data_IF_560358728890
#
_entry.id   IF_560358728890
#
_cell.length_a   1.000
_cell.length_b   1.000
_cell.length_c   1.000
_cell.angle_alpha   90.00
_cell.angle_beta   90.00
_cell.angle_gamma   90.00
#
_symmetry.space_group_name_H-M   'P 1'
#
loop_
_entity.id
_entity.type
_entity.pdbx_description
1 polymer ?
#
# COMPACT_ATOMS: atom_id res chain seq x y z
N UNK A 1 17.70 -12.27 14.36
CA UNK A 1 17.69 -11.07 14.50
C UNK A 1 19.42 -10.35 15.00
N UNK A 2 19.71 -9.53 14.37
CA UNK A 2 21.13 -8.86 14.62
C UNK A 2 21.16 -8.35 16.05
N UNK A 3 22.02 -8.13 17.02
CA UNK A 3 22.31 -7.62 18.22
C UNK A 3 22.62 -6.22 18.49
N UNK A 4 21.96 -5.52 17.62
CA UNK A 4 21.94 -3.99 17.48
C UNK A 4 21.42 -3.35 18.69
N UNK A 5 22.28 -1.87 19.36
CA UNK A 5 21.72 -1.37 20.14
C UNK A 5 20.63 -1.07 19.87
N UNK A 6 19.92 -0.53 21.12
CA UNK A 6 18.30 -0.12 21.60
C UNK A 6 18.52 1.36 20.54
N UNK A 7 18.79 1.78 20.32
CA UNK A 7 18.56 3.13 19.93
C UNK A 7 19.43 3.19 18.32
N UNK A 8 19.85 2.26 17.93
CA UNK A 8 20.37 1.87 16.32
C UNK A 8 19.25 2.04 15.79
N UNK A 9 19.06 3.16 14.41
CA UNK A 9 17.87 3.19 13.15
C UNK A 9 18.56 3.23 12.17
N UNK A 10 17.92 2.65 11.03
CA UNK A 10 18.42 2.38 9.32
C UNK A 10 18.66 4.11 8.92
N UNK A 11 19.41 4.60 8.18
CA UNK A 11 19.56 5.73 7.34
C UNK A 11 18.42 6.26 6.24
N UNK A 12 17.62 7.23 6.14
CA UNK A 12 17.39 7.43 5.23
C UNK A 12 17.13 6.88 3.57
N UNK A 13 18.42 6.89 3.43
CA UNK A 13 19.42 6.65 2.33
C UNK A 13 19.35 5.22 2.18
N UNK A 14 18.74 4.55 3.66
CA UNK A 14 18.83 2.66 3.09
C UNK A 14 17.88 2.48 1.94
N UNK A 15 18.21 0.93 1.32
CA UNK A 15 17.32 0.80 -0.03
C UNK A 15 16.11 -0.12 0.48
N UNK A 16 16.03 -0.54 1.81
CA UNK A 16 14.85 -0.69 2.52
C UNK A 16 13.79 0.47 3.12
N UNK A 17 14.69 1.70 2.91
CA UNK A 17 13.55 2.58 3.57
C UNK A 17 13.06 3.30 2.29
N UNK A 18 13.92 3.75 1.29
CA UNK A 18 14.01 4.51 0.18
C UNK A 18 12.83 3.86 -0.86
N UNK A 19 13.35 2.45 -1.16
CA UNK A 19 12.49 1.49 -1.78
C UNK A 19 10.92 1.38 -1.45
N UNK A 20 10.12 2.11 -0.54
CA UNK A 20 8.88 2.62 -0.14
C UNK A 20 8.14 3.89 -1.35
N UNK A 21 9.33 4.56 -2.00
CA UNK A 21 8.64 5.88 -2.30
C UNK A 21 7.75 4.87 -3.67
N UNK A 22 7.98 3.91 -4.39
CA UNK A 22 7.03 2.90 -5.13
C UNK A 22 5.78 3.16 -4.78
N UNK A 23 5.12 3.12 -3.17
CA UNK A 23 3.85 2.93 -3.28
C UNK A 23 3.30 4.85 -3.17
N UNK A 24 3.82 5.88 -3.24
CA UNK A 24 3.98 7.30 -3.16
C UNK A 24 2.51 7.31 -4.33
N UNK A 25 2.76 7.24 -5.52
CA UNK A 25 1.83 7.41 -6.81
C UNK A 25 0.91 6.89 -6.86
N UNK A 26 0.78 5.75 -6.36
CA UNK A 26 -0.77 4.87 -6.33
C UNK A 26 -1.64 5.59 -5.19
N UNK A 27 -1.04 6.07 -4.21
CA UNK A 27 -1.54 6.34 -2.73
C UNK A 27 -2.20 7.78 -3.14
N UNK A 28 -1.35 8.75 -4.37
CA UNK A 28 -1.65 10.15 -4.92
C UNK A 28 -2.91 9.73 -5.49
N UNK A 29 -2.86 8.60 -6.67
CA UNK A 29 -3.98 8.21 -7.60
C UNK A 29 -5.31 7.87 -6.85
N UNK A 30 -5.08 6.77 -6.14
CA UNK A 30 -6.36 6.18 -5.34
C UNK A 30 -7.04 6.97 -4.39
N UNK A 31 -6.31 8.33 -4.08
CA UNK A 31 -6.86 9.66 -2.98
C UNK A 31 -7.79 10.67 -3.46
N UNK A 32 -7.21 10.89 -5.43
CA UNK A 32 -8.29 11.65 -5.87
C UNK A 32 -9.83 11.15 -6.13
N UNK A 33 -10.43 12.06 -5.90
CA UNK A 33 -12.20 12.38 -6.03
C UNK A 33 -12.18 12.13 -7.28
N UNK A 34 -13.40 11.33 -8.21
CA UNK A 34 -13.67 11.62 -9.18
C UNK A 34 -14.09 12.75 -9.57
N UNK A 35 -13.75 13.65 -10.46
CA UNK A 35 -14.42 14.89 -11.07
C UNK A 35 -16.35 14.89 -11.26
N UNK A 36 -15.98 13.99 -11.85
CA UNK A 36 -17.72 13.67 -11.52
C UNK A 36 -18.41 12.01 -11.11
N UNK A 37 -19.49 12.03 -10.52
CA UNK A 37 -20.35 10.24 -9.96
C UNK A 37 -20.13 9.63 -11.09
N UNK A 38 -20.20 9.41 -12.22
CA UNK A 38 -20.38 8.68 -13.75
C UNK A 38 -18.83 7.82 -13.64
N UNK A 39 -18.26 8.30 -13.41
CA UNK A 39 -16.95 7.27 -13.10
C UNK A 39 -16.35 7.29 -11.84
N UNK A 40 -16.16 6.00 -11.22
CA UNK A 40 -15.04 6.02 -9.84
C UNK A 40 -13.94 5.06 -10.39
N UNK A 41 -13.93 5.02 -11.35
CA UNK A 41 -12.68 4.47 -11.99
C UNK A 41 -11.42 5.33 -11.33
N UNK A 42 -10.27 4.80 -10.64
CA UNK A 42 -9.43 5.41 -9.56
C UNK A 42 -9.47 5.78 -8.79
N UNK A 43 -11.44 5.92 -8.19
CA UNK A 43 -10.76 6.59 -6.77
C UNK A 43 -10.98 5.70 -5.83
N UNK A 44 -10.32 5.35 -5.44
CA UNK A 44 -9.91 3.87 -4.05
C UNK A 44 -9.84 4.60 -2.27
N UNK A 45 -10.59 5.14 -2.17
CA UNK A 45 -10.37 5.82 -0.78
C UNK A 45 -10.18 4.67 -0.19
N UNK A 46 -10.51 3.86 -0.10
CA UNK A 46 -9.97 2.28 1.04
C UNK A 46 -8.56 2.34 0.76
N UNK A 47 -8.47 1.98 -0.73
CA UNK A 47 -6.99 1.57 -1.04
C UNK A 47 -5.66 2.50 -0.90
N UNK A 48 -6.25 4.07 -0.58
CA UNK A 48 -5.52 5.25 -0.31
C UNK A 48 -5.41 5.14 1.30
N UNK A 49 -5.82 4.59 1.92
CA UNK A 49 -6.28 5.14 3.47
C UNK A 49 -5.21 3.84 4.14
N UNK A 50 -5.35 2.59 3.90
CA UNK A 50 -4.79 1.35 3.65
C UNK A 50 -3.35 1.20 3.58
N UNK A 51 -3.29 1.54 2.37
CA UNK A 51 -1.82 1.94 1.68
C UNK A 51 -1.24 2.90 2.50
N UNK A 52 -1.78 3.89 2.88
CA UNK A 52 -1.01 5.18 3.84
C UNK A 52 -0.72 4.44 5.23
N UNK A 53 -1.64 3.84 5.63
CA UNK A 53 -1.63 3.20 7.14
C UNK A 53 -0.03 2.07 7.05
N UNK A 54 -0.53 1.52 5.99
CA UNK A 54 0.96 0.01 5.62
C UNK A 54 2.28 1.06 5.47
N UNK A 55 2.27 2.19 4.84
CA UNK A 55 3.39 2.70 4.62
C UNK A 55 3.77 3.53 5.99
N UNK A 56 3.48 3.95 6.48
CA UNK A 56 3.53 4.77 7.72
C UNK A 56 4.17 3.46 9.10
N UNK A 57 3.31 2.81 9.36
CA UNK A 57 3.76 1.17 9.89
C UNK A 57 5.01 0.95 9.33
N UNK A 58 5.26 0.62 8.12
CA UNK A 58 6.54 -0.12 7.72
C UNK A 58 7.25 0.58 7.30
N UNK A 59 7.36 1.78 7.09
CA UNK A 59 8.54 2.94 6.94
C UNK A 59 8.90 2.63 9.14
N UNK A 60 7.97 2.99 9.54
CA UNK A 60 8.33 2.97 11.06
C UNK A 60 9.31 1.96 11.15
N UNK A 61 8.43 0.95 11.47
CA UNK A 61 9.30 -0.80 11.46
C UNK A 61 10.80 -0.84 10.93
N UNK A 62 10.76 -0.89 9.70
CA UNK A 62 12.11 -0.72 8.52
C UNK A 62 13.13 -0.20 9.87
N UNK A 63 12.57 1.37 10.21
CA UNK A 63 13.63 2.23 10.34
C UNK A 63 13.59 1.82 12.32
N UNK A 64 13.29 0.96 12.45
CA UNK A 64 13.35 0.02 13.39
C UNK A 64 14.21 -1.21 13.74
N UNK A 65 15.10 -1.95 12.84
CA UNK A 65 15.36 -2.34 12.30
C UNK A 65 14.32 -3.64 12.61
N UNK A 66 13.61 -3.95 12.01
CA UNK A 66 12.14 -4.65 12.30
C UNK A 66 12.36 -5.75 13.36
N UNK A 67 13.05 -5.07 14.59
CA UNK A 67 12.67 -5.52 15.82
C UNK A 67 11.20 -6.15 16.16
N UNK A 68 11.11 -7.04 16.90
CA UNK A 68 9.86 -7.80 17.08
C UNK A 68 9.04 -7.03 18.13
N UNK A 69 8.05 -7.09 18.00
CA UNK A 69 7.21 -6.23 19.65
C UNK A 69 5.40 -5.46 18.90
N UNK A 70 4.82 -4.60 19.31
CA UNK A 70 3.90 -3.82 18.79
C UNK A 70 3.31 -4.05 17.30
N UNK A 71 4.58 -2.59 17.31
CA UNK A 71 4.42 -2.22 16.06
C UNK A 71 5.02 -3.31 14.47
N UNK A 72 5.79 -4.21 14.91
CA UNK A 72 5.85 -5.35 13.94
C UNK A 72 4.71 -6.29 13.99
N UNK A 73 3.87 -6.63 14.70
CA UNK A 73 2.47 -6.96 14.68
C UNK A 73 1.69 -5.67 13.87
N UNK A 74 1.16 -4.53 14.13
CA UNK A 74 0.40 -4.13 13.43
C UNK A 74 0.66 -3.78 12.26
N UNK A 75 2.03 -3.27 11.77
CA UNK A 75 3.03 -3.47 10.53
C UNK A 75 2.24 -5.02 9.49
N UNK A 76 2.21 -5.91 10.60
CA UNK A 76 2.37 -7.04 9.77
C UNK A 76 0.77 -7.59 9.58
N UNK A 77 -0.14 -6.98 10.37
CA UNK A 77 -1.55 -6.62 10.24
C UNK A 77 -2.04 -5.57 8.80
N UNK A 78 -1.59 -4.73 9.05
CA UNK A 78 -1.62 -3.70 7.75
C UNK A 78 -1.20 -4.50 6.47
N UNK A 79 0.29 -4.62 6.39
CA UNK A 79 0.61 -5.39 5.47
C UNK A 79 0.08 -6.64 4.91
N UNK A 80 -0.53 -7.50 5.67
CA UNK A 80 -1.24 -8.14 5.05
C UNK A 80 -2.92 -8.24 4.76
N UNK A 81 -3.55 -7.43 4.91
CA UNK A 81 -4.71 -6.99 4.68
C UNK A 81 -4.50 -6.13 3.43
N UNK A 82 -3.16 -5.07 3.16
CA UNK A 82 -2.81 -4.32 1.73
C UNK A 82 -2.82 -5.86 0.52
N UNK A 83 -2.25 -7.03 0.81
CA UNK A 83 -1.85 -7.67 0.32
C UNK A 83 -3.11 -8.71 -0.18
N UNK A 84 -3.94 -9.08 0.79
CA UNK A 84 -5.45 -9.56 1.12
C UNK A 84 -6.38 -8.64 -0.01
N UNK A 85 -6.00 -7.22 -0.04
CA UNK A 85 -6.98 -6.17 -0.97
C UNK A 85 -6.61 -6.21 -2.40
N UNK A 86 -5.23 -6.36 -2.64
CA UNK A 86 -4.32 -6.63 -4.00
C UNK A 86 -4.88 -7.62 -4.56
N UNK A 87 -4.68 -8.90 -3.58
CA UNK A 87 -5.32 -10.26 -4.07
C UNK A 87 -6.86 -10.47 -4.81
N UNK A 88 -7.68 -9.87 -3.94
CA UNK A 88 -9.23 -9.45 -4.43
C UNK A 88 -9.11 -8.91 -5.61
N UNK A 89 -8.71 -7.70 -5.76
CA UNK A 89 -8.80 -6.57 -6.78
C UNK A 89 -7.81 -7.54 -8.13
N UNK A 90 -7.03 -8.28 -8.10
CA UNK A 90 -6.26 -8.85 -9.30
C UNK A 90 -7.36 -10.33 -9.51
N UNK A 91 -8.04 -10.86 -8.98
CA UNK A 91 -9.19 -11.36 -9.37
C UNK A 91 -10.48 -10.60 -9.83
N UNK A 92 -10.50 -9.43 -9.55
CA UNK A 92 -11.72 -8.52 -10.41
C UNK A 92 -10.84 -7.43 -11.35
N UNK A 93 -9.68 -7.98 -12.25
CA UNK A 93 -9.27 -7.31 -13.28
C UNK A 93 -10.29 -7.07 -14.41
N UNK A 94 -10.09 -5.84 -14.58
CA UNK A 94 -11.29 -5.17 -15.67
C UNK A 94 -10.83 -6.18 -17.40
N UNK A 95 -9.77 -6.51 -17.37
CA UNK A 95 -9.04 -7.03 -18.59
C UNK A 95 -8.28 -7.85 -18.74
N UNK A 96 -7.84 -9.27 -19.55
CA UNK A 96 -6.77 -10.06 -19.59
C UNK A 96 -5.50 -9.31 -19.28
N UNK A 97 -5.05 -8.48 -19.98
CA UNK A 97 -4.01 -8.14 -19.54
C UNK A 97 -3.30 -7.60 -18.19
N UNK A 98 -4.60 -6.71 -17.97
CA UNK A 98 -4.27 -6.09 -16.50
C UNK A 98 -4.58 -7.58 -15.27
N UNK A 99 -5.03 -8.54 -15.62
CA UNK A 99 -5.19 -9.84 -14.64
C UNK A 99 -3.86 -10.66 -14.68
N UNK A 100 -2.94 -10.67 -16.37
CA UNK A 100 -1.72 -11.13 -16.52
C UNK A 100 -0.69 -10.32 -15.77
N UNK A 101 -0.43 -8.63 -15.74
CA UNK A 101 -0.14 -8.12 -14.98
C UNK A 101 -0.38 -7.97 -13.13
N UNK A 102 -0.93 -7.94 -12.71
CA UNK A 102 -1.80 -7.91 -11.25
C UNK A 102 -1.31 -9.83 -10.94
N UNK A 103 -1.54 -10.56 -11.71
CA UNK A 103 -1.12 -12.11 -11.09
C UNK A 103 0.13 -12.31 -10.86
N UNK A 104 1.23 -11.74 -11.85
CA UNK A 104 2.84 -11.36 -11.79
C UNK A 104 3.35 -10.73 -10.78
N UNK A 105 2.61 -9.44 -10.30
CA UNK A 105 2.69 -8.96 -9.25
C UNK A 105 2.64 -9.73 -7.87
N UNK A 106 1.70 -10.03 -7.60
CA UNK A 106 1.02 -11.16 -6.71
C UNK A 106 2.00 -12.26 -6.23
N UNK A 107 2.37 -12.80 -7.36
CA UNK A 107 3.12 -14.17 -7.51
C UNK A 107 4.97 -13.71 -7.02
N UNK A 108 5.48 -12.29 -7.58
CA UNK A 108 6.52 -12.28 -7.29
C UNK A 108 7.18 -11.71 -6.23
N UNK A 109 5.87 -11.00 -5.27
CA UNK A 109 5.62 -10.20 -3.70
C UNK A 109 4.96 -11.40 -2.94
N UNK A 110 4.52 -12.65 -3.34
CA UNK A 110 4.08 -13.77 -2.55
C UNK A 110 5.71 -14.87 -2.88
N UNK A 111 5.84 -14.95 -3.98
CA UNK A 111 7.29 -15.56 -4.07
C UNK A 111 8.59 -15.24 -2.98
N UNK A 112 8.84 -13.89 -3.30
CA UNK A 112 9.23 -13.09 -2.62
C UNK A 112 9.45 -12.90 -0.64
N UNK A 113 8.42 -13.30 -0.65
CA UNK A 113 8.17 -13.76 0.89
C UNK A 113 8.80 -14.89 1.52
N UNK A 114 8.08 -15.81 0.62
CA UNK A 114 8.84 -17.30 1.09
C UNK A 114 9.94 -17.39 0.55
N UNK A 115 10.76 -16.65 -0.25
CA UNK A 115 12.28 -17.15 -0.30
C UNK A 115 12.77 -16.26 0.65
N UNK A 116 12.64 -15.11 1.05
CA UNK A 116 13.20 -14.00 2.26
C UNK A 116 12.78 -14.46 3.27
N UNK A 117 11.71 -15.32 3.64
CA UNK A 117 10.98 -15.22 5.08
C UNK A 117 11.46 -16.66 5.83
N UNK A 118 10.87 -17.44 4.92
CA UNK A 118 11.06 -19.17 5.12
C UNK A 118 12.17 -19.91 4.14
N UNK A 119 12.66 -19.51 3.35
CA UNK A 119 13.66 -20.53 2.50
C UNK A 119 14.89 -19.70 2.93
N UNK A 120 15.50 -18.92 2.61
CA UNK A 120 16.75 -18.36 2.58
C UNK A 120 16.59 -16.28 2.97
N UNK A 121 16.67 -16.29 4.69
CA UNK A 121 16.78 -14.98 4.90
C UNK A 121 17.98 -14.35 4.78
N UNK A 122 19.51 -15.06 4.20
CA UNK A 122 20.33 -13.85 3.63
C UNK A 122 20.23 -13.07 2.66
N UNK A 123 18.97 -13.57 1.82
CA UNK A 123 18.62 -13.25 0.91
C UNK A 123 17.59 -11.89 0.82
N UNK A 124 17.47 -11.62 2.54
CA UNK A 124 16.50 -10.61 2.66
C UNK A 124 16.44 -9.23 2.32
N UNK A 125 17.67 -8.95 3.01
CA UNK A 125 18.11 -7.63 2.74
C UNK A 125 18.61 -7.09 1.26
N UNK A 126 18.43 -7.99 0.27
CA UNK A 126 18.74 -7.40 -1.20
C UNK A 126 17.28 -7.93 -1.97
N UNK A 127 16.77 -8.90 -1.91
CA UNK A 127 15.39 -8.85 -2.33
C UNK A 127 13.97 -8.22 -1.82
N UNK A 128 13.77 -8.32 -0.56
CA UNK A 128 12.79 -7.88 -0.04
C UNK A 128 12.44 -6.29 -0.06
N UNK A 129 13.19 -5.24 -0.71
CA UNK A 129 12.92 -4.03 -0.68
C UNK A 129 12.05 -3.92 -2.63
N UNK A 130 12.50 -5.27 -3.41
CA UNK A 130 12.37 -4.77 -4.75
C UNK A 130 10.80 -5.81 -4.69
N UNK A 131 10.70 -6.88 -3.89
CA UNK A 131 9.31 -7.86 -4.21
C UNK A 131 8.50 -7.46 -2.81
N UNK A 132 8.81 -6.78 -2.13
CA UNK A 132 8.04 -6.32 -0.92
C UNK A 132 8.15 -5.02 -0.53
N UNK A 133 8.60 -4.03 -1.27
CA UNK A 133 8.22 -2.48 -1.71
C UNK A 133 8.03 -2.30 -3.11
N UNK A 134 8.79 -2.49 -4.21
CA UNK A 134 8.53 -2.24 -5.40
C UNK A 134 7.45 -2.63 -6.43
N UNK A 135 7.31 -3.96 -6.12
CA UNK A 135 6.36 -4.62 -6.95
C UNK A 135 5.67 -4.40 -6.36
N UNK A 136 5.10 -4.53 -4.74
CA UNK A 136 3.53 -4.07 -4.33
C UNK A 136 3.02 -2.85 -4.87
N UNK A 137 4.26 -1.76 -4.82
CA UNK A 137 3.87 -0.13 -5.20
C UNK A 137 3.29 -0.05 -6.56
N UNK A 138 4.23 -1.23 -7.45
CA UNK A 138 3.81 -0.85 -8.73
C UNK A 138 2.24 -1.64 -9.20
N UNK A 139 2.23 -2.71 -8.86
CA UNK A 139 0.58 -3.46 -8.44
C UNK A 139 -0.49 -2.30 -7.71
N UNK A 140 -0.01 -1.85 -6.67
CA UNK A 140 -0.78 -1.04 -5.86
C UNK A 140 -1.15 0.09 -7.10
N UNK A 141 -0.26 0.97 -8.22
CA UNK A 141 -0.53 1.76 -9.04
C UNK A 141 -1.69 1.63 -9.81
N UNK A 142 -1.09 0.16 -10.31
CA UNK A 142 -2.12 -0.53 -11.39
C UNK A 142 -3.38 -0.87 -11.02
N UNK A 143 -3.52 -1.02 -9.80
CA UNK A 143 -4.83 -1.29 -9.13
C UNK A 143 -5.66 0.66 -9.48
N UNK A 144 -4.89 1.45 -8.58
CA UNK A 144 -5.56 2.75 -8.72
C UNK A 144 -5.79 3.25 -10.01
N UNK A 145 -4.95 2.73 -11.28
CA UNK A 145 -5.74 3.34 -12.42
C UNK A 145 -6.62 2.94 -13.17
N UNK A 146 -6.91 1.45 -12.56
CA UNK A 146 -7.55 0.69 -13.90
C UNK A 146 -8.97 0.14 -12.80
N UNK A 147 -8.83 0.01 -12.01
CA UNK A 147 -9.46 -0.59 -10.92
C UNK A 147 -10.96 0.24 -9.94
N UNK A 148 -11.91 -0.49 -9.98
CA UNK A 148 -13.12 0.59 -9.23
C UNK A 148 -13.11 -0.12 -7.65
N UNK A 149 -13.31 0.34 -6.78
CA UNK A 149 -13.93 0.76 -5.75
C UNK A 149 -14.38 -0.90 -5.09
N UNK A 150 -13.78 -1.77 -3.74
CA UNK A 150 -14.53 -2.67 -3.24
C UNK A 150 -15.84 -2.33 -2.39
N UNK A 151 -15.60 -0.89 -2.06
CA UNK A 151 -16.67 -0.38 -1.05
C UNK A 151 -18.02 -0.20 -1.80
N UNK A 152 -19.24 -0.27 -1.22
CA UNK A 152 -20.86 -0.18 -1.93
C UNK A 152 -20.57 1.37 -2.30
N UNK A 153 -21.26 1.85 -3.40
CA UNK A 153 -21.77 3.17 -3.77
C UNK A 153 -21.93 3.75 -2.77
N UNK A 154 -23.19 3.22 -1.52
CA UNK A 154 -22.76 4.16 -0.22
C UNK A 154 -21.84 4.79 0.51
N UNK A 155 -21.14 3.73 0.67
CA UNK A 155 -19.91 3.97 1.89
C UNK A 155 -18.92 5.33 0.45
N UNK A 156 -18.96 5.44 -0.16
CA UNK A 156 -17.85 5.81 -1.15
C UNK A 156 -18.83 7.46 -1.20
N UNK A 157 -20.08 7.33 -1.54
CA UNK A 157 -20.83 9.06 -1.10
C UNK A 157 -20.47 9.53 -0.11
N UNK A 158 -20.82 8.63 0.94
CA UNK A 158 -20.77 9.13 2.45
C UNK A 158 -18.77 9.75 2.62
N UNK A 159 -17.83 8.86 2.04
CA UNK A 159 -16.77 9.74 1.95
C UNK A 159 -16.66 10.76 1.08
N UNK A 160 -17.21 10.87 -0.21
CA UNK A 160 -17.02 12.40 -1.19
C UNK A 160 -17.63 13.55 -0.32
N UNK A 161 -18.87 13.27 0.45
CA UNK A 161 -19.68 14.30 1.38
C UNK A 161 -18.61 14.61 2.65
N UNK A 162 -17.85 13.64 3.56
CA UNK A 162 -16.85 14.15 4.28
C UNK A 162 -15.75 15.08 3.89
N UNK A 163 -15.05 14.75 2.57
CA UNK A 163 -14.36 15.46 1.85
C UNK A 163 -14.48 16.59 1.84
N UNK A 164 -15.49 16.41 0.92
CA UNK A 164 -15.87 18.22 0.57
C UNK A 164 -16.64 18.95 1.62
N UNK A 165 -16.90 18.39 2.84
CA UNK A 165 -17.53 18.85 3.73
C UNK A 165 -16.14 19.55 4.51
N UNK A 166 -15.24 18.51 4.85
CA UNK A 166 -13.89 19.47 5.37
C UNK A 166 -13.38 20.12 5.04
N UNK A 167 -13.03 19.87 3.82
CA UNK A 167 -12.77 20.74 2.81
C UNK A 167 -13.21 22.69 3.01
N UNK A 168 -14.43 22.25 2.53
CA UNK A 168 -15.50 24.00 2.93
C UNK A 168 -15.36 24.34 4.47
N UNK A 169 -15.58 23.37 5.25
CA UNK A 169 -14.94 24.17 6.68
C UNK A 169 -13.62 24.06 6.83
N UNK A 170 -12.74 23.93 6.55
CA UNK A 170 -11.16 24.14 6.83
C UNK A 170 -11.01 25.47 5.51
N UNK A 171 -11.69 25.79 4.31
CA UNK A 171 -11.23 26.93 3.76
C UNK A 171 -12.57 28.37 4.18
N UNK A 172 -12.94 28.48 5.31
CA UNK A 172 -13.88 28.56 5.62
C UNK A 172 -14.84 29.15 5.02
N UNK A 173 -15.56 28.56 4.10
CA UNK A 173 -16.69 28.74 2.70
C UNK A 173 -17.91 28.62 3.61
N UNK A 174 -18.47 27.89 5.09
CA UNK A 174 -19.86 28.39 5.19
C UNK A 174 -19.88 29.57 5.81
N UNK A 175 -21.30 29.57 4.74
CA UNK A 175 -21.74 31.63 4.65
C UNK A 175 -22.76 31.44 4.51
#
# INVERSE_FOLDING_TARGET
TRDLPASAVRRATDFQIWSHTAFVPAVIVAAQPPASMVSTVGWLPELAALQTATLVLSLAYHRNFERPGALATCEGVFAKALFLYGGVQTACSPAPELLAFNSTCLLATLGTYIVTNVVDQRLYERWHPIGLHIVPGMWSLNVALHHESLLPPSALRAAHEACTSGITAALGLVG
#
